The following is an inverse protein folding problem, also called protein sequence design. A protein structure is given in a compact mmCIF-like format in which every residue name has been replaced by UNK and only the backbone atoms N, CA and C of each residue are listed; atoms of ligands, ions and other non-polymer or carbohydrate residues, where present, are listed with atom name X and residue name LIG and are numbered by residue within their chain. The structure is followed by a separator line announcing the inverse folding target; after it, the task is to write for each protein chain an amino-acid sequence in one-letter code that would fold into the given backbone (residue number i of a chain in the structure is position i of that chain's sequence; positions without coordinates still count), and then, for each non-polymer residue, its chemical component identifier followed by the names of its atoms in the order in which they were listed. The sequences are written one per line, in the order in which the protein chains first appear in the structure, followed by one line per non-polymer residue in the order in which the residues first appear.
data_IF_855335063444
#
_entry.id   IF_855335063444
#
_cell.length_a   1.000
_cell.length_b   1.000
_cell.length_c   1.000
_cell.angle_alpha   90.00
_cell.angle_beta   90.00
_cell.angle_gamma   90.00
#
_symmetry.space_group_name_H-M   'P 1'
#
loop_
_entity.id
_entity.type
_entity.pdbx_description
1 polymer ?
#
# COMPACT_ATOMS: atom_id res chain seq x y z
N UNK A 1 -4.73 24.88 -1.32
CA UNK A 1 -5.42 24.37 -0.81
C UNK A 1 -4.53 24.18 0.26
N UNK A 2 -5.26 23.42 1.59
CA UNK A 2 -4.72 22.72 2.85
C UNK A 2 -4.83 20.95 2.86
N UNK A 3 -3.63 20.66 3.50
CA UNK A 3 -3.89 19.38 3.47
C UNK A 3 -3.70 19.06 5.00
N UNK A 4 -4.44 18.41 6.00
CA UNK A 4 -4.13 18.08 7.22
C UNK A 4 -4.22 16.60 7.00
N UNK A 5 -3.33 16.05 8.19
CA UNK A 5 -3.78 14.74 8.60
C UNK A 5 -3.45 14.54 10.17
N UNK A 6 -4.46 14.23 10.76
CA UNK A 6 -4.72 13.76 12.52
C UNK A 6 -4.42 14.81 13.04
N UNK A 7 -5.35 16.35 12.48
CA UNK A 7 -5.23 17.56 12.89
C UNK A 7 -4.11 18.55 12.82
N UNK A 8 -3.20 17.70 12.11
CA UNK A 8 -1.69 18.96 11.69
C UNK A 8 -1.69 19.19 10.33
N UNK A 9 -1.17 20.09 10.34
CA UNK A 9 -1.53 20.41 8.26
C UNK A 9 0.13 20.03 7.73
N UNK A 10 -0.14 19.74 6.59
CA UNK A 10 0.78 18.66 5.88
C UNK A 10 1.40 19.92 4.94
N UNK A 11 2.37 20.97 5.50
CA UNK A 11 3.03 22.28 4.69
C UNK A 11 4.52 22.11 4.64
N UNK A 12 4.85 21.84 4.14
CA UNK A 12 6.51 22.11 3.77
C UNK A 12 7.19 21.08 3.95
N UNK A 13 6.48 19.80 4.39
CA UNK A 13 7.17 18.83 4.85
C UNK A 13 7.95 17.61 4.41
N UNK A 14 8.99 16.95 4.57
CA UNK A 14 9.58 15.87 3.79
C UNK A 14 9.01 14.47 4.17
N UNK A 15 9.13 13.79 2.74
CA UNK A 15 9.02 12.43 2.82
C UNK A 15 8.82 11.79 4.04
N UNK A 16 10.31 11.79 4.87
CA UNK A 16 10.24 11.49 5.75
C UNK A 16 9.80 11.45 7.12
N UNK A 17 9.44 13.05 7.19
CA UNK A 17 8.36 13.38 7.95
C UNK A 17 6.95 12.75 8.12
N UNK A 18 6.88 12.61 6.67
CA UNK A 18 5.46 11.95 6.21
C UNK A 18 5.63 10.72 7.15
N UNK A 19 6.62 9.88 6.67
CA UNK A 19 6.14 8.31 7.20
C UNK A 19 6.30 8.22 8.63
N UNK A 20 7.08 9.46 9.13
CA UNK A 20 7.06 9.14 10.87
C UNK A 20 5.63 9.60 10.96
N UNK A 21 5.00 10.51 10.69
CA UNK A 21 3.44 10.68 11.09
C UNK A 21 2.34 9.32 10.54
N UNK A 22 2.66 8.29 10.12
CA UNK A 22 2.11 6.85 10.00
C UNK A 22 1.56 7.31 8.66
N UNK A 23 2.12 7.89 7.71
CA UNK A 23 1.82 7.74 5.72
C UNK A 23 2.40 6.77 5.55
N UNK A 24 2.09 5.78 4.70
CA UNK A 24 3.51 4.80 3.59
C UNK A 24 2.26 5.23 2.43
N UNK A 25 3.49 5.06 1.31
CA UNK A 25 2.87 5.02 -0.50
C UNK A 25 3.71 3.74 -0.72
N UNK A 26 2.66 3.31 -1.45
CA UNK A 26 2.94 2.36 -2.90
C UNK A 26 3.35 2.83 -3.90
N UNK A 27 4.45 2.68 -4.94
CA UNK A 27 4.59 3.20 -6.08
C UNK A 27 3.93 2.26 -7.46
N UNK A 28 3.64 3.17 -8.11
CA UNK A 28 2.88 2.57 -9.67
C UNK A 28 3.97 1.24 -10.26
N UNK A 29 5.38 2.32 -9.81
CA UNK A 29 6.44 1.20 -10.56
C UNK A 29 6.84 0.36 -9.22
N UNK A 30 6.61 -1.30 -9.01
CA UNK A 30 7.87 -1.77 -8.17
C UNK A 30 9.26 -0.99 -7.57
N UNK A 31 8.72 -0.77 -6.40
CA UNK A 31 10.21 0.11 -6.27
C UNK A 31 10.85 -0.99 -5.18
N UNK A 32 11.18 -2.04 -5.48
CA UNK A 32 11.25 -3.42 -4.50
C UNK A 32 13.14 -3.29 -5.04
N UNK A 33 13.85 -3.71 -4.42
CA UNK A 33 15.37 -3.85 -4.59
C UNK A 33 15.86 -5.79 -4.37
N UNK A 34 15.72 -5.88 -6.39
CA UNK A 34 15.70 -6.86 -7.07
C UNK A 34 16.39 -8.26 -6.38
N UNK A 35 17.26 -7.91 -5.99
CA UNK A 35 18.48 -8.61 -5.98
C UNK A 35 18.40 -9.27 -4.18
N UNK A 36 17.81 -8.67 -3.40
CA UNK A 36 17.05 -8.80 -1.64
C UNK A 36 15.71 -9.96 -1.84
N UNK A 37 16.09 -10.65 -0.67
CA UNK A 37 14.88 -11.49 -0.74
C UNK A 37 13.80 -10.84 -0.77
N UNK A 38 12.47 -11.70 -0.70
CA UNK A 38 10.85 -10.96 -0.27
C UNK A 38 10.74 -10.53 1.13
N UNK A 39 11.71 -11.39 2.08
CA UNK A 39 11.33 -10.76 3.44
C UNK A 39 12.39 -9.63 4.09
N UNK A 40 13.29 -9.78 2.89
CA UNK A 40 14.28 -8.50 3.00
C UNK A 40 13.74 -7.12 2.67
N UNK A 41 13.16 -7.38 1.85
CA UNK A 41 12.33 -6.40 1.40
C UNK A 41 11.33 -5.91 1.96
N UNK A 42 11.01 -6.43 2.52
CA UNK A 42 9.52 -6.59 3.90
C UNK A 42 10.10 -5.54 5.08
N UNK A 43 11.66 -6.21 5.42
CA UNK A 43 12.20 -5.55 6.76
C UNK A 43 12.68 -4.54 6.31
N UNK A 44 12.96 -3.80 5.01
CA UNK A 44 13.03 -2.48 4.62
C UNK A 44 12.30 -1.26 5.47
N UNK A 45 10.75 -1.68 5.56
CA UNK A 45 9.62 -0.83 6.15
C UNK A 45 9.64 -0.81 7.14
N UNK A 46 10.19 -1.58 7.86
CA UNK A 46 11.07 -1.66 9.45
C UNK A 46 11.97 -0.78 9.83
N UNK A 47 12.71 -0.02 8.81
CA UNK A 47 13.31 0.93 9.23
C UNK A 47 12.80 2.42 9.59
N UNK A 48 11.81 2.74 9.72
CA UNK A 48 11.40 3.70 10.36
C UNK A 48 11.08 3.31 12.09
N UNK A 49 11.29 2.53 12.53
CA UNK A 49 11.15 1.88 13.67
C UNK A 49 12.25 1.53 14.53
N UNK A 50 13.87 1.65 13.21
CA UNK A 50 14.65 1.03 14.24
C UNK A 50 15.12 2.68 14.84
N UNK A 51 15.44 2.30 16.13
CA UNK A 51 16.11 3.13 17.32
C UNK A 51 18.08 2.74 17.13
N UNK A 52 18.11 2.12 17.01
CA UNK A 52 19.65 1.45 17.03
C UNK A 52 20.05 2.69 16.15
N UNK A 53 21.48 2.83 16.48
CA UNK A 53 22.33 3.65 15.32
C UNK A 53 23.69 2.97 14.78
N UNK A 54 23.89 3.42 14.33
CA UNK A 54 25.28 2.70 13.13
C UNK A 54 26.44 1.83 13.87
N UNK A 55 26.42 2.81 15.28
CA UNK A 55 27.37 1.81 16.29
C UNK A 55 26.78 0.73 16.85
N UNK A 56 25.57 1.08 17.07
CA UNK A 56 24.76 -0.35 18.15
C UNK A 56 24.67 -1.72 17.35
N UNK A 57 24.55 -1.33 15.71
CA UNK A 57 24.40 -2.44 14.66
C UNK A 57 25.75 -2.87 14.37
N UNK A 58 26.52 -1.74 14.12
CA UNK A 58 28.27 -2.55 13.75
C UNK A 58 28.63 -3.12 14.68
N UNK A 59 28.36 -2.65 16.49
CA UNK A 59 28.81 -3.56 17.15
C UNK A 59 28.28 -4.70 17.67
N UNK A 60 26.56 -4.81 16.93
CA UNK A 60 25.86 -5.90 17.36
C UNK A 60 25.76 -6.52 18.84
N UNK A 61 25.48 -4.84 19.34
CA UNK A 61 25.19 -4.57 20.58
C UNK A 61 23.76 -5.40 20.80
N UNK A 62 23.47 -5.54 22.30
CA UNK A 62 22.76 -6.55 22.57
C UNK A 62 21.19 -5.97 22.39
N UNK A 63 21.19 -4.74 22.43
CA UNK A 63 19.76 -3.47 22.01
C UNK A 63 19.54 -3.79 20.36
N UNK A 64 20.19 -3.80 19.26
CA UNK A 64 20.40 -4.29 18.18
C UNK A 64 19.43 -5.28 17.99
N UNK A 65 20.36 -6.56 18.50
CA UNK A 65 20.11 -7.51 18.44
C UNK A 65 18.81 -7.91 18.37
N UNK A 66 18.20 -7.50 19.62
CA UNK A 66 16.60 -7.60 20.31
C UNK A 66 15.88 -7.04 19.60
N UNK A 67 16.65 -5.44 18.88
CA UNK A 67 15.08 -5.03 18.08
C UNK A 67 14.81 -5.49 16.47
N UNK A 68 16.21 -6.18 16.02
CA UNK A 68 16.30 -6.79 14.44
C UNK A 68 15.39 -8.19 15.03
N UNK A 69 15.58 -8.92 15.95
CA UNK A 69 14.66 -9.87 16.19
C UNK A 69 13.28 -9.70 16.25
N UNK A 70 12.77 -8.66 17.13
CA UNK A 70 11.37 -7.95 16.80
C UNK A 70 11.04 -7.93 15.47
N UNK A 71 11.80 -6.79 14.84
CA UNK A 71 11.77 -6.52 13.57
C UNK A 71 11.17 -7.75 12.60
N UNK A 72 12.29 -8.33 12.35
CA UNK A 72 11.75 -9.74 11.86
C UNK A 72 10.71 -10.57 12.39
N UNK A 73 10.47 -11.14 13.33
CA UNK A 73 9.37 -11.75 14.31
C UNK A 73 8.03 -11.20 13.58
N UNK A 74 8.11 -9.72 13.39
CA UNK A 74 6.65 -8.69 12.89
C UNK A 74 6.93 -9.02 11.08
N UNK A 75 8.11 -8.96 10.40
CA UNK A 75 8.23 -9.28 8.96
C UNK A 75 7.76 -10.88 8.46
N UNK A 76 7.84 -11.73 9.56
CA UNK A 76 7.23 -13.25 9.52
C UNK A 76 5.81 -13.00 9.58
N UNK A 77 5.30 -12.46 10.46
CA UNK A 77 3.62 -12.46 10.58
C UNK A 77 3.33 -11.56 9.72
N UNK A 78 3.91 -10.77 8.48
CA UNK A 78 3.22 -9.97 7.09
C UNK A 78 3.36 -10.90 6.32
N UNK A 79 4.54 -12.25 6.00
CA UNK A 79 4.91 -13.08 5.44
C UNK A 79 4.04 -14.00 5.42
N UNK A 80 3.36 -14.62 6.38
CA UNK A 80 2.27 -15.63 6.76
C UNK A 80 0.74 -15.03 6.42
N UNK A 81 0.50 -13.90 7.05
CA UNK A 81 -0.71 -12.99 6.55
C UNK A 81 -0.46 -12.83 4.68
N UNK A 82 0.15 -12.69 4.03
CA UNK A 82 0.22 -12.55 2.68
C UNK A 82 0.82 -13.84 1.69
N UNK A 83 0.62 -14.67 2.19
CA UNK A 83 0.50 -16.23 1.89
C UNK A 83 1.97 -16.56 0.92
N UNK A 84 2.79 -15.80 1.88
CA UNK A 84 4.52 -15.99 0.95
C UNK A 84 5.60 -16.71 1.55
N UNK A 85 5.33 -17.50 2.48
CA UNK A 85 6.52 -18.32 3.55
C UNK A 85 7.49 -19.10 2.88
N UNK A 86 6.82 -19.67 1.42
CA UNK A 86 7.48 -20.59 0.77
C UNK A 86 8.53 -19.80 -0.62
N UNK A 87 8.18 -18.36 -0.55
CA UNK A 87 9.04 -17.44 -1.05
C UNK A 87 9.50 -16.63 -0.69
N UNK A 88 9.11 -16.27 0.48
CA UNK A 88 10.22 -15.21 1.61
C UNK A 88 11.56 -15.46 0.91
N UNK A 89 12.46 -16.45 1.12
CA UNK A 89 13.88 -15.64 0.90
C UNK A 89 14.42 -16.05 -0.51
N UNK A 90 13.45 -16.24 -0.97
CA UNK A 90 13.79 -15.90 -2.87
C UNK A 90 13.60 -14.49 -3.11
N UNK A 91 15.02 -14.08 -3.92
CA UNK A 91 15.04 -13.00 -4.38
C UNK A 91 13.76 -12.17 -5.25
N UNK A 92 13.33 -11.24 -4.76
CA UNK A 92 12.67 -10.77 -5.84
C UNK A 92 12.25 -10.57 -7.07
N UNK A 93 13.49 -10.21 -7.43
CA UNK A 93 13.65 -10.26 -9.53
C UNK A 93 13.47 -11.47 -10.26
N UNK A 94 13.48 -12.40 -9.43
CA UNK A 94 12.84 -14.07 -9.93
C UNK A 94 11.95 -14.30 -9.73
N UNK A 95 10.59 -13.57 -8.68
CA UNK A 95 9.22 -14.01 -8.60
C UNK A 95 8.44 -13.56 -9.88
N UNK A 96 7.04 -14.29 -9.84
CA UNK A 96 6.35 -13.71 -10.70
C UNK A 96 5.95 -12.36 -10.39
N UNK A 97 5.36 -11.37 -11.37
CA UNK A 97 4.74 -10.19 -11.53
C UNK A 97 3.55 -10.14 -10.00
N UNK A 98 2.65 -10.78 -9.41
CA UNK A 98 1.65 -10.90 -8.93
C UNK A 98 2.70 -11.37 -7.82
N UNK A 99 3.44 -11.84 -7.46
CA UNK A 99 3.94 -12.00 -6.40
C UNK A 99 5.07 -10.94 -5.55
N UNK A 100 5.86 -10.64 -6.59
CA UNK A 100 6.23 -9.03 -6.66
C UNK A 100 5.42 -8.32 -5.78
N UNK A 101 4.23 -7.86 -6.25
CA UNK A 101 3.20 -6.65 -5.89
C UNK A 101 2.73 -7.31 -4.25
N UNK A 102 2.45 -8.51 -3.99
CA UNK A 102 2.66 -9.20 -2.74
C UNK A 102 3.46 -7.98 -1.40
N UNK A 103 4.73 -8.83 -2.06
CA UNK A 103 5.92 -8.08 -1.49
C UNK A 103 6.07 -6.83 -1.11
N UNK A 104 5.66 -5.87 -2.14
CA UNK A 104 6.01 -4.65 -2.24
C UNK A 104 4.17 -4.39 -1.20
N UNK A 105 3.22 -4.82 -1.21
CA UNK A 105 2.54 -4.47 0.29
C UNK A 105 3.15 -5.15 1.70
N UNK A 106 3.70 -6.13 1.33
CA UNK A 106 4.06 -6.48 2.87
C UNK A 106 5.01 -5.47 3.20
N UNK A 107 5.92 -4.89 2.34
CA UNK A 107 6.49 -3.52 2.58
C UNK A 107 6.03 -2.65 3.58
N UNK A 108 4.93 -1.98 2.69
CA UNK A 108 4.14 -0.89 3.14
C UNK A 108 3.47 -1.71 4.46
N UNK A 109 2.72 -2.80 4.94
CA UNK A 109 2.05 -2.70 6.12
C UNK A 109 3.39 -2.92 7.31
N UNK A 110 4.76 -3.24 6.70
CA UNK A 110 5.97 -3.51 7.93
C UNK A 110 5.97 -2.19 8.18
N UNK A 111 5.63 -0.98 7.51
CA UNK A 111 5.83 0.54 7.72
C UNK A 111 4.98 0.79 9.11
N UNK A 112 3.59 -0.04 9.11
CA UNK A 112 2.51 0.03 10.75
C UNK A 112 2.05 1.35 10.12
N UNK A 113 1.83 1.78 8.95
CA UNK A 113 1.29 3.10 9.28
C UNK A 113 -0.16 2.98 9.36
N UNK A 114 -0.65 3.89 9.75
CA UNK A 114 -2.48 4.43 9.94
C UNK A 114 -2.84 4.75 8.48
N UNK A 115 -2.09 5.32 7.58
CA UNK A 115 -2.66 5.30 6.07
C UNK A 115 -1.75 5.09 5.15
N UNK A 116 -2.36 4.43 3.97
CA UNK A 116 -1.68 3.81 3.06
C UNK A 116 -1.93 4.46 1.72
N UNK A 117 -1.47 4.82 1.52
CA UNK A 117 -1.60 5.17 -0.19
C UNK A 117 -1.08 4.14 -1.22
N UNK A 118 -1.90 3.51 -1.71
CA UNK A 118 -2.05 2.59 -2.89
C UNK A 118 -1.95 3.10 -3.93
N UNK A 119 -1.57 2.84 -5.25
CA UNK A 119 -0.97 3.23 -6.29
C UNK A 119 -1.14 1.96 -7.28
N UNK A 120 -2.40 2.17 -7.93
CA UNK A 120 -2.73 1.06 -8.80
C UNK A 120 -1.96 -0.74 -8.33
N UNK A 121 -2.32 -0.81 -7.30
CA UNK A 121 -1.90 -1.82 -6.80
C UNK A 121 -1.70 -3.39 -7.83
N UNK A 122 -2.97 -3.25 -8.62
CA UNK A 122 -3.59 -4.48 -8.93
C UNK A 122 -3.24 -4.64 -10.98
N UNK A 123 -2.63 -2.89 -10.88
CA UNK A 123 -2.20 -3.38 -12.02
C UNK A 123 -1.52 -4.39 -12.65
N UNK A 124 -1.97 -4.97 -13.66
CA UNK A 124 -0.84 -6.17 -14.30
C UNK A 124 -1.03 -7.73 -14.06
N UNK A 125 -2.19 -7.62 -13.03
CA UNK A 125 -2.21 -8.77 -12.30
C UNK A 125 -3.31 -9.59 -13.10
N UNK A 126 -3.61 -10.80 -13.41
CA UNK A 126 -4.62 -11.66 -13.84
C UNK A 126 -5.69 -11.30 -12.58
N UNK A 127 -6.99 -11.94 -13.24
CA UNK A 127 -8.45 -11.79 -12.29
C UNK A 127 -8.54 -12.80 -10.66
N UNK A 128 -7.70 -13.71 -10.87
CA UNK A 128 -7.50 -14.56 -9.41
C UNK A 128 -6.08 -14.04 -8.45
N UNK A 129 -5.15 -13.42 -8.82
CA UNK A 129 -4.25 -12.60 -8.03
C UNK A 129 -5.07 -11.16 -7.68
N UNK A 130 -6.09 -10.45 -8.61
CA UNK A 130 -6.82 -9.35 -8.43
C UNK A 130 -7.43 -9.92 -7.08
N UNK A 131 -8.59 -11.02 -7.29
CA UNK A 131 -9.33 -11.12 -5.83
C UNK A 131 -8.30 -11.14 -4.46
N UNK A 132 -7.33 -12.06 -4.92
CA UNK A 132 -6.51 -12.16 -3.63
C UNK A 132 -5.52 -11.13 -2.87
N UNK A 133 -5.40 -10.33 -3.76
CA UNK A 133 -5.31 -8.59 -3.57
C UNK A 133 -6.05 -8.08 -2.99
N UNK A 134 -7.11 -7.98 -3.22
CA UNK A 134 -8.80 -7.41 -2.84
C UNK A 134 -8.93 -8.27 -1.33
N UNK A 135 -8.84 -8.88 -0.98
CA UNK A 135 -9.26 -10.17 0.26
C UNK A 135 -7.66 -9.18 0.97
N UNK A 136 -6.57 -9.26 1.06
CA UNK A 136 -5.87 -8.69 1.81
C UNK A 136 -5.75 -6.94 2.33
N UNK A 137 -6.07 -6.36 1.09
CA UNK A 137 -6.70 -5.32 1.33
C UNK A 137 -7.86 -4.65 2.41
N UNK A 138 -8.85 -5.89 2.01
CA UNK A 138 -10.36 -5.65 2.85
C UNK A 138 -9.27 -6.05 4.71
N UNK A 139 -8.95 -7.56 4.45
CA UNK A 139 -8.18 -8.09 5.72
C UNK A 139 -7.20 -6.87 6.49
N UNK A 140 -6.40 -6.38 5.95
CA UNK A 140 -5.70 -5.20 6.61
C UNK A 140 -6.54 -4.39 7.03
N UNK A 141 -7.40 -3.63 6.61
CA UNK A 141 -8.44 -2.65 7.14
C UNK A 141 -9.41 -2.89 8.32
N UNK A 142 -9.53 -3.95 8.01
CA UNK A 142 -10.39 -4.96 8.70
C UNK A 142 -9.76 -5.22 10.61
N UNK A 143 -8.98 -6.14 10.35
CA UNK A 143 -7.95 -6.49 11.10
C UNK A 143 -6.92 -5.32 12.18
N UNK A 144 -6.19 -4.91 10.96
CA UNK A 144 -5.58 -3.52 11.66
C UNK A 144 -5.80 -2.05 11.84
N UNK A 145 -7.10 -2.16 11.27
CA UNK A 145 -8.07 -0.43 11.62
C UNK A 145 -7.20 0.38 10.59
N UNK A 146 -6.75 -0.10 9.31
CA UNK A 146 -5.77 0.93 8.63
C UNK A 146 -6.85 1.19 7.28
N UNK A 147 -6.78 2.76 7.79
CA UNK A 147 -7.39 3.58 6.66
C UNK A 147 -6.38 3.63 5.27
N UNK A 148 -6.96 2.83 4.31
CA UNK A 148 -6.62 3.14 2.82
C UNK A 148 -6.63 3.90 1.70
N UNK A 149 -5.96 4.86 1.00
CA UNK A 149 -7.07 5.09 0.05
C UNK A 149 -5.99 4.80 -1.42
N UNK A 150 -6.96 4.23 -2.28
CA UNK A 150 -6.51 3.47 -3.64
C UNK A 150 -7.40 4.26 -4.80
N UNK A 151 -6.03 4.46 -6.22
CA UNK A 151 -6.83 4.98 -6.84
C UNK A 151 -6.44 3.64 -7.55
N UNK A 152 -7.61 3.11 -8.58
CA UNK A 152 -7.68 2.01 -9.69
C UNK A 152 -8.49 2.84 -10.36
N UNK A 153 -8.30 2.21 -11.95
CA UNK A 153 -9.24 2.17 -13.10
C UNK A 153 -9.87 1.37 -13.51
N UNK A 154 -10.10 -0.11 -12.54
CA UNK A 154 -11.23 -0.87 -12.66
C UNK A 154 -11.82 -0.76 -11.74
N UNK A 155 -13.35 -0.13 -12.79
CA UNK A 155 -14.25 0.03 -11.76
C UNK A 155 -14.98 -0.73 -11.12
N UNK A 156 -14.99 -2.44 -11.45
CA UNK A 156 -15.76 -3.70 -10.53
C UNK A 156 -14.73 -3.84 -9.31
N UNK A 157 -12.94 -4.12 -9.41
CA UNK A 157 -12.60 -3.41 -7.56
C UNK A 157 -13.09 -2.58 -7.24
N UNK A 158 -13.00 -1.33 -8.09
CA UNK A 158 -13.34 -0.16 -6.67
C UNK A 158 -14.56 -0.45 -6.31
N UNK A 159 -15.74 -0.47 -7.17
CA UNK A 159 -16.71 -0.98 -5.95
C UNK A 159 -17.51 -1.89 -5.34
N UNK A 160 -16.00 -2.85 -5.61
CA UNK A 160 -16.48 -3.98 -4.73
C UNK A 160 -16.01 -3.98 -3.12
N UNK A 161 -14.35 -3.12 -3.09
CA UNK A 161 -14.30 -2.97 -2.26
C UNK A 161 -13.95 -1.43 -1.14
N UNK A 162 -14.51 -0.68 -1.74
CA UNK A 162 -14.58 0.91 -1.05
C UNK A 162 -15.64 1.18 -0.85
N UNK A 163 -15.51 1.58 0.64
CA UNK A 163 -16.77 2.61 1.50
C UNK A 163 -16.94 3.50 0.92
N UNK A 164 -16.13 4.79 0.20
CA UNK A 164 -16.52 5.92 -0.85
C UNK A 164 -15.64 6.10 -1.77
N UNK A 165 -16.25 6.17 -3.38
CA UNK A 165 -15.71 6.65 -4.30
C UNK A 165 -15.82 8.04 -4.46
N UNK A 166 -14.24 8.52 -4.87
CA UNK A 166 -14.14 9.94 -5.89
C UNK A 166 -13.49 9.55 -7.32
N UNK A 167 -14.71 10.02 -7.76
CA UNK A 167 -14.08 10.44 -9.76
C UNK A 167 -13.75 11.56 -9.66
N UNK A 168 -12.43 11.30 -10.42
CA UNK A 168 -11.99 12.78 -11.41
C UNK A 168 -12.13 12.34 -12.38
N UNK A 169 -12.07 13.26 -13.11
CA UNK A 169 -12.18 13.66 -14.89
C UNK A 169 -11.56 14.86 -15.34
N UNK A 170 -10.20 14.82 -15.89
CA UNK A 170 -10.01 16.00 -16.35
C UNK A 170 -8.91 16.55 -15.08
N UNK A 171 -9.25 16.50 -13.36
CA UNK A 171 -8.74 16.89 -12.51
C UNK A 171 -10.17 17.64 -11.61
N UNK A 172 -11.09 17.51 -12.39
CA UNK A 172 -12.71 17.81 -11.35
C UNK A 172 -13.70 16.31 -10.90
N UNK A 173 -13.77 16.83 -9.66
CA UNK A 173 -14.68 15.97 -9.36
C UNK A 173 -15.81 15.62 -9.76
N UNK A 174 -16.27 14.72 -10.80
CA UNK A 174 -17.75 14.46 -11.17
C UNK A 174 -18.58 13.43 -10.81
N UNK A 175 -18.05 12.80 -9.61
CA UNK A 175 -18.28 11.60 -8.51
C UNK A 175 -18.26 11.59 -7.24
N UNK A 176 -18.83 11.33 -6.37
CA UNK A 176 -18.01 11.47 -4.75
C UNK A 176 -19.20 10.86 -3.76
N UNK A 177 -19.12 9.93 -3.02
CA UNK A 177 -19.74 9.09 -2.29
C UNK A 177 -19.97 7.59 -2.02
N UNK A 178 -20.71 6.58 -1.81
CA UNK A 178 -20.87 5.56 -1.66
C UNK A 178 -20.79 4.78 -3.12
N UNK A 179 -20.62 3.95 -3.34
CA UNK A 179 -20.07 3.29 -4.34
C UNK A 179 -21.36 2.77 -5.32
N UNK A 180 -22.46 2.50 -4.80
CA UNK A 180 -23.88 2.67 -5.33
C UNK A 180 -24.45 3.54 -5.68
N UNK A 181 -24.44 4.86 -5.22
CA UNK A 181 -24.33 6.40 -5.90
C UNK A 181 -23.65 6.58 -6.78
N UNK A 182 -22.43 6.14 -7.04
CA UNK A 182 -21.52 6.69 -8.02
C UNK A 182 -21.79 5.99 -8.94
N UNK A 183 -22.23 4.60 -8.79
CA UNK A 183 -22.45 4.04 -10.23
C UNK A 183 -23.62 4.20 -10.55
N UNK A 184 -24.00 4.84 -9.79
CA UNK A 184 -25.69 5.35 -10.76
C UNK A 184 -26.01 6.87 -10.97
N UNK A 185 -24.59 7.47 -11.17
CA UNK A 185 -24.14 8.81 -11.72
C UNK A 185 -23.86 8.60 -13.02
N UNK A 186 -24.96 9.20 -13.53
CA UNK A 186 -24.50 9.76 -15.27
C UNK A 186 -23.80 10.09 -15.32
N UNK A 187 -23.07 11.24 -14.83
CA UNK A 187 -21.83 12.05 -15.77
C UNK A 187 -20.28 10.95 -15.20
N UNK A 188 -20.56 10.26 -14.32
CA UNK A 188 -19.91 9.25 -14.23
C UNK A 188 -19.79 8.01 -15.22
N UNK A 189 -20.80 7.44 -15.29
CA UNK A 189 -20.87 6.14 -16.71
C UNK A 189 -21.18 7.13 -18.07
N UNK A 190 -20.99 8.18 -18.50
CA UNK A 190 -20.60 8.93 -19.36
C UNK A 190 -18.98 9.38 -19.74
N UNK A 191 -17.96 9.25 -19.00
CA UNK A 191 -17.08 9.29 -18.66
C UNK A 191 -16.34 8.29 -18.58
N UNK A 192 -16.88 7.16 -18.40
CA UNK A 192 -16.20 5.89 -18.17
C UNK A 192 -16.50 5.16 -19.38
N UNK A 193 -17.57 5.68 -20.56
CA UNK A 193 -17.86 4.87 -21.21
C UNK A 193 -17.01 5.77 -22.71
N UNK A 194 -16.69 7.05 -22.34
CA UNK A 194 -15.55 7.87 -23.16
C UNK A 194 -17.29 8.47 -24.28
N UNK A 195 -18.72 8.72 -23.54
CA UNK A 195 -19.49 9.59 -24.39
C UNK A 195 -18.96 11.09 -24.01
N UNK A 196 -18.52 11.78 -25.17
CA UNK A 196 -18.23 13.49 -24.94
C UNK A 196 -19.66 13.52 -25.00
N UNK A 197 -19.96 14.04 -23.85
CA UNK A 197 -21.31 15.18 -23.99
C UNK A 197 -20.63 16.76 -24.99
N UNK A 198 -20.64 16.53 -26.04
CA UNK A 198 -20.51 17.88 -27.13
C UNK A 198 -20.77 19.45 -26.68
N UNK A 199 -19.83 20.12 -26.35
CA UNK A 199 -20.34 21.19 -26.25
C UNK A 199 -20.74 21.81 -27.88
#
# INVERSE_FOLDING_TARGET
GSIAFKGDTLSKITPNIIAQMGISRTFQNLALFKRMSAIDNILVGRKLHSKANFMDVALQLPKARKEEKVNLKKCEEIVEFLEIEKIKDTPVGKLPYGLQKRVELGRALATEASLLLLDEPMAGMNVEEKREMCRFILEVNEEYGTTMVLIEHDMGVVMDISDRVVVLDYGKIIGDGPPEEVRANQNVIDAYLGVSHGE
#
